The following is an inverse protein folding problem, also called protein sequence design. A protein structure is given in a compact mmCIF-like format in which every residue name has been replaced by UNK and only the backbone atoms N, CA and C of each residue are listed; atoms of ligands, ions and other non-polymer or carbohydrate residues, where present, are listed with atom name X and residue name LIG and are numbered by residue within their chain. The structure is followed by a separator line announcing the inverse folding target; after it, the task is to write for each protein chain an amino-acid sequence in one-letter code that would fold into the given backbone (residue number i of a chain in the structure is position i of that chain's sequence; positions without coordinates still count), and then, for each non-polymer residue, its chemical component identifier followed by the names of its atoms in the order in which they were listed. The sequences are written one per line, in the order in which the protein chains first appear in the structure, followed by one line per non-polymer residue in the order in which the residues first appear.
data_IF_189985788214
#
_entry.id   IF_189985788214
#
_cell.length_a   1.000
_cell.length_b   1.000
_cell.length_c   1.000
_cell.angle_alpha   90.00
_cell.angle_beta   90.00
_cell.angle_gamma   90.00
#
_symmetry.space_group_name_H-M   'P 1'
#
loop_
_entity.id
_entity.type
_entity.pdbx_description
1 polymer ?
#
# COMPACT_ATOMS: atom_id res chain seq x y z
N UNK A 1 -31.21 13.64 -32.94
CA UNK A 1 -31.01 13.38 -31.87
C UNK A 1 -30.68 12.53 -31.09
N UNK A 2 -30.10 12.72 -29.44
CA UNK A 2 -29.36 11.87 -29.01
C UNK A 2 -29.89 10.90 -28.14
N UNK A 3 -29.31 9.88 -27.47
CA UNK A 3 -28.37 9.28 -27.15
C UNK A 3 -28.34 7.56 -27.26
N UNK A 4 -27.65 6.89 -27.61
CA UNK A 4 -27.23 5.41 -27.04
C UNK A 4 -26.73 5.12 -25.89
N UNK A 5 -27.14 5.25 -24.81
CA UNK A 5 -26.25 4.61 -23.35
C UNK A 5 -25.53 3.53 -23.81
N UNK A 6 -24.04 3.48 -23.89
CA UNK A 6 -23.15 2.58 -23.75
C UNK A 6 -22.79 1.89 -22.21
N UNK A 7 -23.02 1.25 -21.54
CA UNK A 7 -22.45 0.56 -20.39
C UNK A 7 -21.42 0.21 -20.73
N UNK A 8 -19.86 0.77 -20.20
CA UNK A 8 -18.95 0.40 -20.65
C UNK A 8 -18.74 -0.57 -19.63
N UNK A 9 -18.33 -2.10 -19.70
CA UNK A 9 -18.36 -3.11 -19.25
C UNK A 9 -16.38 -3.25 -18.97
N UNK A 10 -16.11 -2.67 -18.15
CA UNK A 10 -14.28 -2.57 -18.38
C UNK A 10 -13.74 -4.13 -18.36
N UNK A 11 -13.41 -4.69 -18.96
CA UNK A 11 -12.83 -5.91 -19.15
C UNK A 11 -11.60 -5.80 -18.51
N UNK A 12 -11.11 -6.52 -17.65
CA UNK A 12 -9.56 -6.42 -17.47
C UNK A 12 -8.95 -7.50 -17.81
N UNK A 13 -7.48 -7.32 -18.42
CA UNK A 13 -6.78 -8.05 -19.22
C UNK A 13 -6.20 -9.45 -18.34
N UNK A 14 -6.56 -10.41 -18.36
CA UNK A 14 -5.90 -11.24 -17.78
C UNK A 14 -4.54 -11.35 -17.44
N UNK A 15 -4.00 -11.23 -16.54
CA UNK A 15 -2.69 -11.08 -16.04
C UNK A 15 -1.66 -12.55 -16.46
N UNK A 16 -1.21 -12.38 -17.63
CA UNK A 16 -0.19 -13.29 -18.04
C UNK A 16 1.05 -12.94 -17.26
N UNK A 17 1.75 -14.67 -16.81
CA UNK A 17 2.99 -14.42 -15.93
C UNK A 17 4.13 -13.96 -16.51
N UNK A 18 4.40 -13.72 -17.71
CA UNK A 18 5.11 -13.49 -18.60
C UNK A 18 5.36 -12.11 -19.39
N UNK A 19 4.49 -11.31 -19.34
CA UNK A 19 5.18 -9.98 -19.84
C UNK A 19 5.20 -8.67 -18.88
N UNK A 20 5.65 -7.98 -19.18
CA UNK A 20 5.34 -6.37 -18.21
C UNK A 20 5.32 -5.63 -19.25
N UNK A 21 3.89 -4.87 -18.41
CA UNK A 21 3.72 -3.82 -19.31
C UNK A 21 4.80 -2.40 -18.72
N UNK A 22 5.07 -2.16 -19.75
CA UNK A 22 6.10 -0.75 -19.15
C UNK A 22 5.21 1.18 -19.15
N UNK A 23 4.97 0.92 -18.12
CA UNK A 23 4.47 1.85 -17.67
C UNK A 23 5.68 3.37 -17.99
N UNK A 24 5.43 4.01 -18.77
CA UNK A 24 6.22 5.13 -19.26
C UNK A 24 5.78 6.13 -18.61
N UNK A 25 6.10 6.58 -17.22
CA UNK A 25 6.00 8.09 -16.77
C UNK A 25 7.18 9.27 -17.59
N UNK A 26 6.33 10.07 -17.89
CA UNK A 26 6.75 11.56 -18.78
C UNK A 26 7.44 12.04 -17.83
N UNK A 27 8.71 12.53 -17.75
CA UNK A 27 9.30 13.86 -17.62
C UNK A 27 10.28 13.79 -16.40
N UNK A 28 11.41 12.98 -16.27
CA UNK A 28 12.37 13.04 -15.47
C UNK A 28 13.65 12.20 -15.71
N UNK A 29 14.67 12.29 -16.35
CA UNK A 29 15.61 12.18 -17.22
C UNK A 29 17.09 12.50 -16.16
N UNK A 30 17.57 11.59 -14.99
CA UNK A 30 18.01 12.11 -14.16
C UNK A 30 19.41 10.42 -13.93
N UNK A 31 20.40 10.14 -14.58
CA UNK A 31 21.43 9.17 -14.35
C UNK A 31 21.35 8.72 -13.25
N UNK A 32 21.00 7.40 -12.64
CA UNK A 32 21.74 6.76 -12.15
C UNK A 32 21.40 5.32 -12.88
N UNK A 33 22.52 4.23 -12.95
CA UNK A 33 22.25 2.95 -13.17
C UNK A 33 22.17 2.22 -11.95
N UNK A 34 20.84 1.61 -11.51
CA UNK A 34 20.46 0.79 -10.43
C UNK A 34 19.01 -0.05 -11.39
N UNK A 35 20.05 -1.33 -10.67
CA UNK A 35 18.70 -2.37 -10.82
C UNK A 35 18.37 -1.99 -9.78
N UNK A 36 17.07 -1.87 -9.78
CA UNK A 36 16.29 -2.03 -9.07
C UNK A 36 14.36 -2.74 -9.14
N UNK A 37 14.03 -3.59 -8.93
CA UNK A 37 12.39 -4.01 -9.20
C UNK A 37 12.25 -3.36 -8.23
N UNK A 38 11.19 -2.19 -8.58
CA UNK A 38 10.53 -1.44 -8.14
C UNK A 38 9.23 -2.29 -7.55
N UNK A 39 9.39 -2.35 -6.15
CA UNK A 39 8.02 -2.66 -5.32
C UNK A 39 7.05 -1.21 -5.29
N UNK A 40 5.85 -1.63 -5.90
CA UNK A 40 5.14 0.06 -5.49
C UNK A 40 4.50 -0.01 -4.25
N UNK A 41 4.14 0.88 -3.50
CA UNK A 41 4.09 1.06 -2.17
C UNK A 41 2.26 1.52 -2.46
N UNK A 42 1.15 0.41 -1.88
CA UNK A 42 -0.01 0.56 -1.99
C UNK A 42 -0.47 0.69 -0.55
N UNK A 43 -1.70 1.70 -0.76
CA UNK A 43 -2.24 1.96 0.87
C UNK A 43 -3.54 2.52 0.73
N UNK A 44 -4.53 2.58 1.53
CA UNK A 44 -5.83 3.04 1.52
C UNK A 44 -6.01 4.65 1.48
N UNK A 45 -5.22 4.99 1.72
CA UNK A 45 -5.16 6.45 2.15
C UNK A 45 -5.82 7.57 3.51
N UNK A 46 -6.44 6.69 4.27
CA UNK A 46 -6.81 6.77 5.75
C UNK A 46 -6.01 7.76 6.17
N UNK A 47 -5.95 8.52 7.41
CA UNK A 47 -4.92 8.89 8.40
C UNK A 47 -4.10 7.90 8.69
N UNK A 48 -2.98 8.43 9.21
CA UNK A 48 -1.78 7.89 10.31
C UNK A 48 -1.43 6.86 9.44
N UNK A 49 -1.08 5.88 9.26
CA UNK A 49 -0.27 4.48 8.79
C UNK A 49 -0.45 4.61 7.40
N UNK A 50 -1.58 4.58 6.83
CA UNK A 50 -1.72 4.81 5.22
C UNK A 50 -1.10 5.93 5.03
N UNK A 51 -1.41 7.63 5.39
CA UNK A 51 -1.04 8.73 4.65
C UNK A 51 0.22 8.25 4.67
N UNK A 52 1.14 7.60 6.56
CA UNK A 52 2.11 7.93 6.07
C UNK A 52 3.33 7.21 4.98
N UNK A 53 2.51 6.30 4.74
CA UNK A 53 3.52 5.18 3.63
C UNK A 53 3.44 5.91 2.61
N UNK A 54 1.85 6.77 1.98
CA UNK A 54 1.98 7.21 0.62
C UNK A 54 2.56 8.55 1.19
N UNK A 55 2.96 9.26 1.72
CA UNK A 55 3.83 10.23 1.84
C UNK A 55 5.14 10.36 1.95
N UNK A 56 5.37 8.99 2.37
CA UNK A 56 7.48 8.55 2.59
C UNK A 56 7.42 7.89 0.96
N UNK A 57 6.33 7.50 0.33
CA UNK A 57 6.76 7.19 -1.34
C UNK A 57 7.12 8.37 -1.88
N UNK A 58 6.15 9.09 -1.64
CA UNK A 58 6.13 10.38 -2.63
C UNK A 58 7.05 10.81 -2.35
N UNK A 59 7.77 11.44 -1.07
CA UNK A 59 9.08 11.85 -0.67
C UNK A 59 10.48 11.46 -1.17
N UNK A 60 10.34 10.04 -1.01
CA UNK A 60 11.63 8.78 -1.31
C UNK A 60 11.78 8.60 -3.08
N UNK A 61 10.89 9.26 -3.91
CA UNK A 61 10.16 8.52 -5.53
C UNK A 61 9.97 7.40 -5.86
N UNK A 62 9.42 6.84 -4.34
CA UNK A 62 8.63 5.46 -4.83
C UNK A 62 7.83 5.56 -5.92
N UNK A 63 7.16 4.31 -6.36
CA UNK A 63 6.02 4.67 -7.31
C UNK A 63 5.16 4.31 -6.17
N UNK A 64 4.29 4.53 -5.85
CA UNK A 64 2.79 4.53 -5.05
C UNK A 64 1.25 4.22 -5.77
N UNK A 65 0.65 3.61 -5.38
CA UNK A 65 -1.41 3.51 -5.83
C UNK A 65 -1.80 2.97 -4.39
N UNK A 66 -3.05 2.85 -4.88
CA UNK A 66 -3.98 2.19 -3.80
C UNK A 66 -5.41 2.27 -3.96
N UNK A 67 -6.50 1.71 -3.31
CA UNK A 67 -7.57 1.57 -3.03
C UNK A 67 -8.17 2.62 -2.19
N UNK A 68 -9.18 3.29 -1.97
CA UNK A 68 -9.52 4.20 -1.31
C UNK A 68 -11.46 3.95 -0.98
N UNK A 69 -12.07 4.38 -0.21
CA UNK A 69 -13.77 4.59 -0.66
C UNK A 69 -13.98 5.26 -1.73
N UNK A 70 -15.50 5.43 -2.08
CA UNK A 70 -15.86 5.70 -3.23
C UNK A 70 -16.37 7.95 -2.31
N UNK A 71 -15.83 8.95 -3.02
CA UNK A 71 -15.76 9.87 -2.43
C UNK A 71 -14.29 10.28 -1.69
N UNK A 72 -13.82 9.69 -2.14
CA UNK A 72 -12.05 9.72 -1.30
C UNK A 72 -12.51 9.80 0.16
N UNK A 73 -13.46 9.13 0.95
CA UNK A 73 -13.27 9.40 2.25
C UNK A 73 -12.04 9.26 3.32
N UNK A 74 -11.75 9.97 3.95
CA UNK A 74 -10.80 9.63 4.80
C UNK A 74 -11.70 10.36 6.43
N UNK A 75 -10.92 10.12 7.87
CA UNK A 75 -11.19 10.54 8.64
C UNK A 75 -11.23 12.24 8.93
N UNK A 76 -10.45 12.72 7.91
CA UNK A 76 -10.20 14.03 8.24
C UNK A 76 -10.31 14.85 6.98
N UNK A 77 -11.74 13.98 6.53
CA UNK A 77 -12.49 14.77 4.86
C UNK A 77 -11.32 13.82 4.00
N UNK A 78 -11.61 14.97 2.82
CA UNK A 78 -11.28 14.30 1.31
C UNK A 78 -9.81 13.82 1.27
N UNK A 79 -9.64 12.24 0.53
CA UNK A 79 -8.09 11.83 0.97
C UNK A 79 -7.65 13.22 -0.34
N UNK A 80 -6.73 13.88 -0.58
CA UNK A 80 -5.69 14.65 -1.86
C UNK A 80 -5.41 14.11 -2.51
N UNK A 81 -5.85 14.48 -4.04
CA UNK A 81 -5.42 14.64 -5.16
C UNK A 81 -3.63 13.60 -5.56
N UNK A 82 -2.54 14.59 -4.76
CA UNK A 82 -1.29 14.29 -4.99
C UNK A 82 -1.16 12.49 -4.37
N UNK A 83 -2.50 11.75 -3.94
CA UNK A 83 -1.94 10.28 -3.97
C UNK A 83 -2.73 9.53 -4.69
N UNK A 84 -2.00 8.74 -5.38
CA UNK A 84 -2.56 7.96 -6.34
C UNK A 84 -3.30 6.90 -6.03
N UNK A 85 -4.63 7.18 -5.77
CA UNK A 85 -5.94 6.50 -5.49
C UNK A 85 -6.69 6.29 -6.40
N UNK A 86 -7.37 4.60 -6.72
CA UNK A 86 -8.63 4.62 -7.78
C UNK A 86 -9.85 4.63 -6.34
N UNK A 87 -10.85 5.17 -6.67
CA UNK A 87 -12.05 4.82 -5.76
C UNK A 87 -12.33 3.64 -5.84
N UNK A 88 -12.76 3.08 -5.02
CA UNK A 88 -13.57 1.59 -4.58
C UNK A 88 -15.18 2.28 -5.62
N UNK A 89 -16.16 0.84 -5.33
CA UNK A 89 -17.07 1.30 -5.88
C UNK A 89 -18.40 1.72 -4.80
N UNK A 90 -18.10 1.60 -3.64
CA UNK A 90 -18.68 2.21 -2.47
C UNK A 90 -17.74 2.88 -1.14
N UNK A 91 -18.61 2.91 -0.57
CA UNK A 91 -18.10 4.49 0.77
C UNK A 91 -17.65 2.95 2.16
N UNK A 92 -17.63 1.77 1.70
CA UNK A 92 -17.31 1.52 2.83
C UNK A 92 -15.81 1.20 2.76
N UNK A 93 -15.13 1.09 4.01
CA UNK A 93 -13.46 0.96 4.33
C UNK A 93 -13.16 -0.78 3.88
N UNK A 94 -13.90 -1.11 3.94
CA UNK A 94 -14.36 -3.07 3.89
C UNK A 94 -13.71 -3.32 2.60
N UNK A 95 -14.51 -2.67 1.93
CA UNK A 95 -14.08 -2.95 -0.08
C UNK A 95 -12.94 -2.01 -0.20
N UNK A 96 -12.36 -0.99 0.17
CA UNK A 96 -10.96 -0.90 -0.30
C UNK A 96 -10.21 -1.67 0.50
N UNK A 97 -10.20 -2.01 1.52
CA UNK A 97 -9.12 -2.69 2.37
C UNK A 97 -8.75 -4.30 1.53
N UNK A 98 -10.00 -4.53 1.30
CA UNK A 98 -9.76 -6.04 0.65
C UNK A 98 -8.95 -6.11 -0.77
N UNK A 99 -9.77 -4.73 -1.36
CA UNK A 99 -8.97 -4.30 -2.85
C UNK A 99 -7.77 -4.21 -2.92
N UNK A 100 -6.75 -3.40 -1.81
CA UNK A 100 -4.94 -2.99 -1.73
C UNK A 100 -4.95 -4.55 -0.90
N UNK A 101 -5.57 -5.19 -0.29
CA UNK A 101 -4.72 -6.81 -0.09
C UNK A 101 -5.07 -7.74 -0.97
N UNK A 102 -5.54 -7.66 -2.48
CA UNK A 102 -6.06 -7.85 -3.33
C UNK A 102 -4.72 -8.07 -4.53
N UNK A 103 -4.66 -6.74 -4.62
CA UNK A 103 -4.45 -6.26 -5.58
C UNK A 103 -2.47 -6.10 -5.17
N UNK A 104 -2.35 -6.32 -4.12
CA UNK A 104 -0.73 -6.68 -3.69
C UNK A 104 -0.35 -8.04 -4.03
N UNK A 105 0.84 -7.78 -3.76
CA UNK A 105 1.84 -9.42 -3.97
C UNK A 105 1.93 -9.75 -2.18
N UNK A 106 1.94 -8.62 -1.33
CA UNK A 106 2.03 -8.66 -0.19
C UNK A 106 1.52 -7.70 0.65
N UNK A 107 1.34 -7.86 2.16
CA UNK A 107 0.87 -7.05 2.88
C UNK A 107 1.69 -7.13 4.03
N UNK A 108 2.10 -5.52 4.09
CA UNK A 108 2.50 -5.19 5.83
C UNK A 108 1.65 -4.10 6.44
N UNK A 109 1.43 -4.93 7.76
CA UNK A 109 0.62 -4.15 8.80
C UNK A 109 1.59 -3.60 9.89
N UNK A 110 1.04 -1.98 10.26
CA UNK A 110 2.14 -1.50 10.79
C UNK A 110 0.94 -1.05 12.50
N UNK A 111 1.01 -2.10 13.04
CA UNK A 111 -0.02 -1.26 14.95
C UNK A 111 0.55 -2.13 15.74
N UNK A 112 0.11 -1.51 16.75
CA UNK A 112 0.40 -2.50 18.43
C UNK A 112 -0.97 -3.47 18.06
N UNK A 113 -0.39 -4.60 19.03
CA UNK A 113 -1.03 -5.47 19.32
C UNK A 113 -1.71 -5.36 20.61
N UNK A 114 -2.99 -6.24 20.56
CA UNK A 114 -3.59 -6.35 19.49
C UNK A 114 -4.51 -5.86 18.66
N UNK A 115 -4.51 -6.06 17.32
CA UNK A 115 -5.01 -5.55 16.26
C UNK A 115 -6.27 -5.40 16.22
N UNK A 116 -7.27 -4.68 16.32
CA UNK A 116 -8.76 -4.09 15.89
C UNK A 116 -8.99 -3.66 14.57
N UNK A 117 -10.16 -3.50 14.37
CA UNK A 117 -11.08 -2.32 13.22
C UNK A 117 -10.56 -3.09 12.02
N UNK A 118 -10.14 -1.84 11.38
CA UNK A 118 -9.68 -1.73 10.14
C UNK A 118 -8.42 -2.61 9.25
N UNK A 119 -7.72 -2.61 10.80
CA UNK A 119 -6.48 -3.59 10.90
C UNK A 119 -6.37 -4.87 11.28
N UNK A 120 -7.16 -5.34 11.90
CA UNK A 120 -7.61 -6.60 12.12
C UNK A 120 -8.13 -7.42 10.61
N UNK A 121 -9.31 -6.53 10.00
CA UNK A 121 -9.99 -6.62 8.55
C UNK A 121 -8.80 -7.01 7.54
N UNK A 122 -7.70 -5.98 7.72
CA UNK A 122 -6.55 -6.05 6.83
C UNK A 122 -5.85 -7.71 7.05
N UNK A 123 -5.77 -7.80 7.75
CA UNK A 123 -5.07 -9.47 8.33
C UNK A 123 -5.70 -10.27 8.13
N UNK A 124 -6.86 -10.30 8.53
CA UNK A 124 -8.11 -11.34 7.32
C UNK A 124 -8.39 -11.63 6.55
N UNK A 125 -7.88 -10.55 5.64
CA UNK A 125 -8.76 -10.47 4.21
C UNK A 125 -6.73 -11.25 3.40
N UNK A 126 -5.94 -11.25 4.19
CA UNK A 126 -4.20 -11.37 3.68
C UNK A 126 -4.42 -12.70 4.33
N UNK A 127 -4.51 -13.21 5.34
CA UNK A 127 -4.96 -14.91 5.76
C UNK A 127 -5.49 -15.37 4.94
N UNK A 128 -7.54 -15.19 4.57
CA UNK A 128 -8.01 -15.75 4.16
C UNK A 128 -7.73 -15.73 2.34
N UNK A 129 -6.79 -14.81 1.78
CA UNK A 129 -6.42 -14.91 0.94
C UNK A 129 -5.20 -15.64 -0.17
N UNK A 130 -4.54 -16.20 1.42
CA UNK A 130 -3.36 -16.75 1.08
C UNK A 130 -2.07 -15.45 0.97
N UNK A 131 -2.29 -14.47 0.78
CA UNK A 131 -1.47 -13.52 0.53
C UNK A 131 -0.52 -13.10 1.69
N UNK A 132 0.48 -13.26 1.13
CA UNK A 132 1.86 -12.70 2.47
C UNK A 132 1.86 -11.75 2.95
N UNK A 133 1.66 -12.00 4.58
CA UNK A 133 1.49 -11.16 5.63
C UNK A 133 2.72 -10.87 6.50
N UNK A 134 2.96 -9.78 6.54
CA UNK A 134 3.76 -9.19 7.96
C UNK A 134 3.53 -8.64 8.75
N UNK A 135 3.92 -8.45 10.07
CA UNK A 135 3.08 -7.54 11.03
C UNK A 135 4.68 -6.96 11.80
N UNK A 136 4.51 -5.70 11.96
CA UNK A 136 5.13 -4.30 12.77
C UNK A 136 4.31 -4.45 14.01
N UNK A 137 5.16 -4.37 15.03
CA UNK A 137 4.34 -4.08 16.33
C UNK A 137 5.26 -3.27 17.07
N UNK A 138 5.07 -1.85 17.54
CA UNK A 138 5.96 -0.70 18.59
C UNK A 138 6.43 -1.39 19.66
N UNK A 139 5.95 -2.81 19.88
CA UNK A 139 6.23 -3.29 21.20
C UNK A 139 7.62 -4.23 20.93
N UNK A 140 7.98 -4.78 19.49
CA UNK A 140 8.68 -5.80 19.68
C UNK A 140 10.09 -5.03 19.10
N UNK A 141 11.49 -5.91 19.60
CA UNK A 141 12.59 -5.37 19.67
C UNK A 141 13.16 -5.13 18.47
N UNK A 142 14.87 -4.43 18.25
CA UNK A 142 15.27 -4.42 16.74
C UNK A 142 15.54 -5.88 16.23
N UNK A 143 15.76 -6.78 16.53
CA UNK A 143 15.25 -8.28 15.66
C UNK A 143 13.88 -8.07 14.42
N UNK A 144 13.03 -7.12 14.36
CA UNK A 144 11.73 -7.08 13.95
C UNK A 144 11.70 -6.79 12.62
N UNK A 145 12.69 -5.49 12.12
CA UNK A 145 13.62 -5.18 11.31
C UNK A 145 13.98 -5.78 10.13
N UNK A 146 14.73 -6.32 11.00
CA UNK A 146 15.82 -7.68 10.36
C UNK A 146 14.62 -8.49 9.63
N UNK A 147 13.78 -9.27 10.19
CA UNK A 147 13.01 -10.12 9.90
C UNK A 147 12.08 -9.66 9.06
N UNK A 148 11.17 -8.17 8.99
CA UNK A 148 10.49 -7.34 7.72
C UNK A 148 11.21 -7.50 6.64
N UNK A 149 13.46 -7.08 6.90
CA UNK A 149 13.84 -7.25 5.59
C UNK A 149 14.20 -8.84 4.88
N UNK A 150 14.16 -9.46 5.55
CA UNK A 150 14.07 -11.03 5.26
C UNK A 150 13.27 -11.38 4.46
N UNK A 151 11.89 -11.31 4.76
CA UNK A 151 10.60 -11.53 4.48
C UNK A 151 10.61 -10.42 3.20
N UNK A 152 10.98 -9.19 2.65
CA UNK A 152 10.87 -8.93 1.61
C UNK A 152 11.98 -9.33 1.00
N UNK A 153 13.16 -9.85 0.92
CA UNK A 153 13.93 -10.76 0.43
C UNK A 153 13.55 -11.94 0.02
N UNK A 154 13.15 -11.99 0.62
CA UNK A 154 12.06 -13.51 0.21
C UNK A 154 10.86 -14.05 -0.68
N UNK A 155 10.02 -12.91 -0.16
CA UNK A 155 8.80 -12.73 -1.18
C UNK A 155 9.09 -11.60 -2.60
N UNK A 156 10.09 -11.01 -2.26
CA UNK A 156 10.38 -10.10 -2.95
C UNK A 156 9.21 -9.52 -3.99
N UNK A 157 7.98 -8.99 -3.12
CA UNK A 157 6.81 -8.19 -4.01
C UNK A 157 7.23 -7.01 -4.64
N UNK A 158 6.51 -7.08 -6.00
CA UNK A 158 6.47 -5.91 -7.17
C UNK A 158 5.19 -4.92 -6.48
N UNK A 159 4.44 -5.47 -5.48
CA UNK A 159 3.61 -4.84 -4.69
C UNK A 159 2.88 -4.72 -3.58
N UNK A 160 3.51 -4.11 -2.84
CA UNK A 160 3.46 -3.49 -1.17
C UNK A 160 2.38 -3.43 -0.44
N UNK A 161 1.31 -3.81 -0.32
CA UNK A 161 0.50 -2.96 0.34
C UNK A 161 0.20 -2.79 1.94
N UNK A 162 0.56 -1.24 2.49
CA UNK A 162 0.89 -0.97 3.99
C UNK A 162 -0.33 -0.99 4.45
N UNK A 163 -0.48 -1.31 5.23
CA UNK A 163 -1.53 -0.67 6.17
C UNK A 163 -1.41 -1.05 7.83
N UNK A 164 -2.34 0.27 8.46
CA UNK A 164 -2.50 0.21 9.87
C UNK A 164 -3.59 0.91 10.48
N UNK A 165 -3.32 1.13 11.94
CA UNK A 165 -4.35 2.12 12.42
C UNK A 165 -4.43 3.28 12.03
N UNK A 166 -6.02 4.26 12.02
CA UNK A 166 -6.00 5.75 11.70
C UNK A 166 -5.45 6.31 12.71
N UNK A 167 -4.80 8.09 12.45
CA UNK A 167 -4.38 8.75 12.99
C UNK A 167 -5.46 8.57 14.63
N UNK A 168 -6.51 8.92 14.76
CA UNK A 168 -7.01 8.62 15.66
C UNK A 168 -7.56 7.90 16.79
N UNK A 169 -6.44 6.50 16.36
CA UNK A 169 -7.06 5.44 16.97
C UNK A 169 -5.29 5.28 17.51
N UNK A 170 -4.23 5.45 16.08
CA UNK A 170 -2.89 5.63 17.06
C UNK A 170 -2.30 6.39 16.76
N UNK A 171 -1.96 7.72 17.02
CA UNK A 171 -1.55 8.92 17.00
C UNK A 171 -0.01 8.70 16.39
N UNK A 172 0.69 7.78 17.11
CA UNK A 172 2.52 7.79 17.06
C UNK A 172 2.17 6.50 15.68
N UNK A 173 1.27 6.38 15.04
CA UNK A 173 1.15 5.57 13.57
C UNK A 173 2.01 5.94 12.37
N UNK A 174 1.67 7.11 12.26
CA UNK A 174 2.64 8.00 11.24
C UNK A 174 4.13 7.89 11.23
N UNK A 175 4.68 8.66 12.73
CA UNK A 175 6.19 8.55 12.63
C UNK A 175 6.66 6.78 12.46
N UNK A 176 5.96 6.18 13.32
CA UNK A 176 6.40 4.35 12.90
C UNK A 176 6.58 3.96 11.61
N UNK A 177 5.43 4.69 10.79
CA UNK A 177 5.54 3.89 9.55
C UNK A 177 6.86 4.31 8.92
N UNK A 178 7.01 5.79 9.36
CA UNK A 178 7.92 6.17 7.94
C UNK A 178 9.37 5.59 8.48
N UNK A 179 9.48 5.30 10.56
CA UNK A 179 10.55 4.65 10.82
C UNK A 179 10.99 3.33 9.66
N UNK A 180 9.65 2.72 10.22
CA UNK A 180 9.91 1.53 9.71
C UNK A 180 10.28 1.38 8.51
N UNK A 181 9.48 2.11 7.29
CA UNK A 181 10.03 2.33 5.69
C UNK A 181 11.69 2.45 5.93
N UNK A 182 11.90 3.88 6.52
CA UNK A 182 13.17 4.03 6.09
C UNK A 182 14.51 3.25 6.55
N UNK A 183 13.74 2.39 7.84
CA UNK A 183 15.23 1.12 7.97
C UNK A 183 15.16 -0.11 7.19
N UNK A 184 13.95 -0.43 6.70
CA UNK A 184 13.84 -1.40 6.09
C UNK A 184 13.79 -1.16 3.96
N UNK A 185 12.48 -0.66 3.56
CA UNK A 185 12.35 -0.91 1.85
C UNK A 185 13.14 0.38 1.40
N UNK A 186 13.94 1.98 2.10
CA UNK A 186 14.48 2.70 2.42
C UNK A 186 15.83 2.01 2.11
N UNK A 187 16.42 1.24 2.65
CA UNK A 187 17.39 0.89 2.98
C UNK A 187 18.39 0.41 1.92
N UNK A 188 19.69 0.73 1.60
CA UNK A 188 20.13 0.22 0.33
C UNK A 188 20.96 -1.09 0.72
N UNK A 189 21.07 -1.10 2.23
CA UNK A 189 22.06 -1.97 2.41
C UNK A 189 21.12 -3.34 2.75
N UNK A 190 20.08 -3.66 2.27
CA UNK A 190 19.22 -4.60 2.92
C UNK A 190 18.32 -5.28 1.91
N UNK A 191 18.34 -4.32 0.45
CA UNK A 191 17.94 -4.92 -0.85
C UNK A 191 18.92 -5.37 -1.96
#
# INVERSE_FOLDING_TARGET
MAHAGSSAYFVYPRYDRGARPCLRFPGQQVGLVVNKPWTTIFSGGQTGVDRAALYWAIEKGWPHAGFCPLGRIAEDGPIPERYFLTESSLTSYSVRTRLNVMHCEATLVLSPQPTSGGTALTQKYAIETGKPLFTLSPESKALHFEEFSLFLARERPSSLNIAGPRLSEWERGSDFARQALDETVGNPKLV
#
